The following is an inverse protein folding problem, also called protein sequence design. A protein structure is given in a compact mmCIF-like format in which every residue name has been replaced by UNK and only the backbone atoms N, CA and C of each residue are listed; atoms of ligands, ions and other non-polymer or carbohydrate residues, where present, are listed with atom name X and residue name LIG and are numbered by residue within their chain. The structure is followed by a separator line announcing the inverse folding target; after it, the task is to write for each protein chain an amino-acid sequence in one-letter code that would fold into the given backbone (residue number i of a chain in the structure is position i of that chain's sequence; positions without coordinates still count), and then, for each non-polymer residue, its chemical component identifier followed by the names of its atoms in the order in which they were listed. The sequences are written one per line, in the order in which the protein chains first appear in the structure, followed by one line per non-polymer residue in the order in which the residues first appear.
data_IF_424773247277
#
_entry.id   IF_424773247277
#
_cell.length_a   1.000
_cell.length_b   1.000
_cell.length_c   1.000
_cell.angle_alpha   90.00
_cell.angle_beta   90.00
_cell.angle_gamma   90.00
#
_symmetry.space_group_name_H-M   'P 1'
#
loop_
_entity.id
_entity.type
_entity.pdbx_description
1 polymer ?
#
# COMPACT_ATOMS: atom_id res chain seq x y z
N UNK A 1 53.97 -17.58 65.95
CA UNK A 1 53.33 -18.50 66.19
C UNK A 1 52.37 -18.88 65.18
N UNK A 2 52.02 -20.42 65.19
CA UNK A 2 51.56 -21.13 64.03
C UNK A 2 50.23 -21.13 63.86
N UNK A 3 49.16 -21.01 63.32
CA UNK A 3 47.99 -21.50 63.35
C UNK A 3 47.52 -22.80 63.58
N UNK A 4 46.56 -23.29 64.20
CA UNK A 4 45.23 -24.07 63.56
C UNK A 4 43.66 -24.14 63.74
N UNK A 5 43.10 -23.80 62.55
CA UNK A 5 41.93 -24.88 61.82
C UNK A 5 40.64 -25.18 62.56
N UNK A 6 39.96 -25.24 61.91
CA UNK A 6 38.44 -25.29 61.82
C UNK A 6 38.06 -26.19 63.03
N UNK A 7 37.20 -26.50 63.75
CA UNK A 7 35.80 -27.29 63.98
C UNK A 7 34.40 -26.84 63.75
N UNK A 8 33.09 -26.60 62.59
CA UNK A 8 32.01 -26.42 63.29
C UNK A 8 31.61 -27.41 63.63
N UNK A 9 30.84 -27.70 64.54
CA UNK A 9 29.83 -28.59 65.24
C UNK A 9 28.94 -28.64 64.48
N UNK A 10 28.50 -29.84 64.06
CA UNK A 10 26.68 -30.60 63.77
C UNK A 10 26.36 -31.50 64.53
N UNK A 11 25.41 -31.70 65.29
CA UNK A 11 24.29 -31.96 64.55
C UNK A 11 23.03 -31.45 65.83
N UNK A 12 21.63 -31.43 65.13
CA UNK A 12 20.88 -32.35 65.40
C UNK A 12 19.55 -32.68 64.57
N UNK A 13 19.10 -33.62 63.90
CA UNK A 13 18.04 -33.79 63.17
C UNK A 13 16.80 -34.06 64.32
N UNK A 14 16.16 -33.21 64.61
CA UNK A 14 14.59 -34.01 64.75
C UNK A 14 13.39 -32.15 64.41
N UNK A 15 12.61 -31.99 63.54
CA UNK A 15 11.76 -31.55 62.78
C UNK A 15 10.92 -31.94 62.23
N UNK A 16 10.45 -32.48 62.21
CA UNK A 16 9.03 -33.18 60.69
C UNK A 16 8.58 -31.56 60.99
N UNK A 17 8.61 -30.56 60.07
CA UNK A 17 7.65 -29.95 59.35
C UNK A 17 7.28 -30.53 58.34
N UNK A 18 5.58 -30.47 58.41
CA UNK A 18 5.41 -31.40 56.84
C UNK A 18 5.16 -29.65 55.74
N UNK A 19 6.44 -30.06 55.15
CA UNK A 19 6.37 -29.15 54.34
C UNK A 19 5.65 -29.72 52.84
N UNK A 20 4.09 -28.55 53.23
CA UNK A 20 3.74 -28.58 52.09
C UNK A 20 4.02 -27.89 50.90
N UNK A 21 4.76 -28.92 49.47
CA UNK A 21 5.15 -28.97 48.59
C UNK A 21 4.21 -28.69 47.53
N UNK A 22 3.60 -26.86 47.37
CA UNK A 22 3.53 -26.14 46.67
C UNK A 22 3.35 -26.40 45.34
N UNK A 23 3.51 -27.55 44.52
CA UNK A 23 4.11 -27.33 43.47
C UNK A 23 3.29 -25.85 42.49
N UNK A 24 4.23 -25.33 41.84
CA UNK A 24 3.86 -24.13 41.21
C UNK A 24 3.06 -24.68 39.90
N UNK A 25 1.84 -24.01 40.18
CA UNK A 25 0.88 -24.29 38.86
C UNK A 25 1.70 -23.66 37.39
N UNK A 26 2.42 -24.89 36.98
CA UNK A 26 2.59 -24.36 36.01
C UNK A 26 2.17 -23.87 34.93
N UNK A 27 2.99 -22.64 33.63
CA UNK A 27 2.29 -22.06 32.83
C UNK A 27 2.38 -22.49 32.16
N UNK A 28 1.88 -23.66 31.72
CA UNK A 28 1.66 -24.60 30.34
C UNK A 28 0.14 -25.34 30.67
N UNK A 29 -1.04 -24.96 29.43
CA UNK A 29 -1.54 -25.21 29.24
C UNK A 29 -2.28 -26.73 29.37
N UNK A 30 -3.19 -26.61 30.40
CA UNK A 30 -3.49 -28.52 30.69
C UNK A 30 -3.92 -29.26 29.85
N UNK A 31 -4.26 -28.55 28.47
CA UNK A 31 -4.88 -29.74 27.16
C UNK A 31 -3.77 -30.03 26.62
N UNK A 32 -3.72 -31.57 26.26
CA UNK A 32 -3.38 -32.57 25.31
C UNK A 32 -2.91 -32.09 24.20
N UNK A 33 -1.35 -32.49 23.85
CA UNK A 33 -1.19 -32.29 22.33
C UNK A 33 -1.72 -33.09 21.70
N UNK A 34 -2.86 -32.90 20.95
CA UNK A 34 -3.72 -33.61 20.34
C UNK A 34 -5.14 -33.61 20.55
N UNK A 35 -5.71 -32.93 21.61
CA UNK A 35 -6.88 -32.27 21.30
C UNK A 35 -7.82 -31.75 20.80
N UNK A 36 -9.17 -31.67 20.23
CA UNK A 36 -9.63 -31.15 18.99
C UNK A 36 -9.99 -29.62 19.39
N UNK A 37 -10.21 -29.84 20.65
CA UNK A 37 -9.66 -28.26 21.53
C UNK A 37 -8.69 -27.15 21.43
N UNK A 38 -7.39 -28.19 21.01
CA UNK A 38 -5.64 -27.62 20.62
C UNK A 38 -5.53 -27.68 19.05
N UNK A 39 -6.51 -28.52 18.23
CA UNK A 39 -6.63 -28.51 16.75
C UNK A 39 -7.52 -27.15 16.17
N UNK A 40 -8.10 -27.06 16.86
CA UNK A 40 -9.17 -25.92 16.34
C UNK A 40 -8.41 -24.72 17.12
N UNK A 41 -7.60 -24.24 17.86
CA UNK A 41 -6.70 -23.21 18.20
C UNK A 41 -5.19 -23.03 17.31
N UNK A 42 -4.82 -24.38 16.81
CA UNK A 42 -3.99 -24.03 16.10
C UNK A 42 -4.54 -24.24 14.40
N UNK A 43 -5.75 -24.28 14.19
CA UNK A 43 -5.99 -24.49 12.80
C UNK A 43 -6.42 -22.50 12.82
N UNK A 44 -6.86 -21.60 14.15
CA UNK A 44 -7.06 -20.60 13.62
C UNK A 44 -5.78 -19.93 13.89
N UNK A 45 -4.51 -20.77 13.92
CA UNK A 45 -3.31 -19.84 14.04
C UNK A 45 -2.91 -20.70 13.31
N UNK A 46 -2.98 -21.12 11.59
CA UNK A 46 -2.30 -21.50 10.83
C UNK A 46 -2.22 -20.35 9.87
N UNK A 47 -0.98 -19.14 10.26
CA UNK A 47 -0.08 -18.28 9.16
C UNK A 47 -0.51 -18.12 8.19
N UNK A 48 -1.73 -17.07 7.56
CA UNK A 48 -1.21 -16.34 6.58
C UNK A 48 0.19 -16.13 6.65
N UNK A 49 0.55 -16.31 5.48
CA UNK A 49 2.22 -16.68 4.59
C UNK A 49 2.43 -14.89 5.33
N UNK A 50 3.60 -15.57 6.05
CA UNK A 50 4.57 -14.08 6.58
C UNK A 50 5.38 -13.46 5.96
N UNK A 51 4.38 -13.26 4.70
CA UNK A 51 5.06 -11.62 3.68
C UNK A 51 5.50 -10.71 4.98
N UNK A 52 7.17 -10.65 5.27
CA UNK A 52 7.29 -9.56 6.08
C UNK A 52 7.14 -8.22 5.13
N UNK A 53 5.47 -7.80 4.89
CA UNK A 53 5.10 -6.34 4.26
C UNK A 53 3.69 -6.40 5.30
N UNK A 54 3.26 -5.34 5.97
CA UNK A 54 2.28 -5.14 6.26
C UNK A 54 0.88 -4.74 4.83
N UNK A 55 0.81 -5.97 4.73
CA UNK A 55 -0.63 -6.35 3.55
C UNK A 55 -1.56 -5.13 3.68
N UNK A 56 -1.47 -3.98 2.69
CA UNK A 56 -2.55 -3.26 2.83
C UNK A 56 -3.72 -3.67 3.06
N UNK A 57 -4.41 -3.61 4.45
CA UNK A 57 -6.05 -3.80 4.08
C UNK A 57 -6.56 -3.22 3.04
N UNK A 58 -7.00 -4.36 2.08
CA UNK A 58 -7.95 -3.90 1.27
C UNK A 58 -9.44 -4.45 1.54
N UNK A 59 -9.95 -3.09 1.56
CA UNK A 59 -11.64 -3.91 1.85
C UNK A 59 -11.97 -4.81 0.42
N UNK A 60 -12.29 -6.21 1.37
CA UNK A 60 -13.14 -7.01 0.88
C UNK A 60 -14.54 -7.37 0.68
N UNK A 61 -14.93 -7.50 -0.26
CA UNK A 61 -16.58 -8.02 0.09
C UNK A 61 -16.68 -9.19 0.33
N UNK A 62 -17.56 -9.14 1.88
CA UNK A 62 -17.67 -10.44 2.40
C UNK A 62 -18.54 -11.50 2.24
N UNK A 63 -18.97 -11.10 0.78
CA UNK A 63 -19.75 -12.52 0.37
C UNK A 63 -19.40 -13.16 -0.61
N UNK A 64 -18.13 -12.24 -1.46
CA UNK A 64 -16.92 -12.83 -2.57
C UNK A 64 -15.85 -13.04 -2.28
N UNK A 65 -15.74 -12.36 -1.87
CA UNK A 65 -13.77 -12.32 -0.82
C UNK A 65 -13.36 -11.79 -2.18
N UNK A 66 -13.76 -11.43 -2.73
CA UNK A 66 -13.02 -10.06 -4.04
C UNK A 66 -12.40 -8.77 -3.51
N UNK A 67 -12.06 -8.19 -3.63
CA UNK A 67 -11.49 -6.69 -3.54
C UNK A 67 -12.69 -6.04 -4.36
N UNK A 68 -13.49 -5.02 -2.96
CA UNK A 68 -13.87 -3.52 -3.64
C UNK A 68 -12.67 -2.96 -3.97
N UNK A 69 -13.17 -2.16 -5.45
CA UNK A 69 -13.09 -1.21 -6.07
C UNK A 69 -13.31 0.10 -5.87
N UNK A 70 -13.14 0.92 -5.86
CA UNK A 70 -13.41 2.35 -5.99
C UNK A 70 -13.81 2.83 -7.60
N UNK A 71 -14.80 3.49 -7.95
CA UNK A 71 -15.32 4.09 -9.24
C UNK A 71 -14.42 5.12 -9.11
N UNK A 72 -13.56 5.11 -10.39
CA UNK A 72 -12.68 7.07 -10.48
C UNK A 72 -13.32 7.47 -11.70
N UNK A 73 -13.09 8.44 -11.66
CA UNK A 73 -12.96 9.35 -12.48
C UNK A 73 -12.00 10.19 -13.71
N UNK A 74 -11.09 9.85 -13.22
CA UNK A 74 -9.52 9.51 -14.21
C UNK A 74 -9.38 8.23 -14.93
N UNK A 75 -8.74 8.48 -15.85
CA UNK A 75 -8.41 7.22 -16.45
C UNK A 75 -6.70 7.30 -17.04
N UNK A 76 -5.79 6.16 -17.33
CA UNK A 76 -4.56 6.58 -17.25
C UNK A 76 -4.45 7.33 -18.65
N UNK A 77 -3.35 8.22 -18.66
CA UNK A 77 -3.28 8.98 -20.29
C UNK A 77 -3.73 10.31 -20.11
N UNK A 78 -4.63 10.25 -18.89
CA UNK A 78 -5.50 11.83 -18.89
C UNK A 78 -4.50 12.63 -18.32
N UNK A 79 -4.55 14.26 -18.97
CA UNK A 79 -3.86 15.45 -18.31
C UNK A 79 -4.72 15.95 -17.10
N UNK A 80 -3.97 16.16 -16.04
CA UNK A 80 -4.42 16.90 -14.72
C UNK A 80 -3.72 17.44 -14.15
N UNK A 81 -4.55 18.67 -13.46
CA UNK A 81 -3.79 19.84 -12.43
C UNK A 81 -4.59 18.75 -10.93
N UNK A 82 -3.28 19.07 -10.43
CA UNK A 82 -3.03 19.10 -8.82
C UNK A 82 -3.75 20.73 -8.13
N UNK A 83 -4.97 19.82 -7.27
CA UNK A 83 -5.68 21.06 -6.74
C UNK A 83 -5.10 21.11 -5.13
N UNK A 84 -4.88 20.24 -4.69
CA UNK A 84 -4.23 20.54 -3.00
C UNK A 84 -3.09 19.60 -3.12
N UNK A 85 -2.33 19.84 -2.18
CA UNK A 85 -1.04 19.56 -1.50
C UNK A 85 0.16 20.44 -1.35
N UNK A 86 1.40 19.67 -2.03
CA UNK A 86 2.85 20.50 -2.05
C UNK A 86 2.76 20.83 -3.46
N UNK A 87 2.19 20.09 -4.38
CA UNK A 87 2.11 20.35 -5.90
C UNK A 87 1.12 21.04 -6.42
N UNK A 88 0.06 22.02 -5.29
CA UNK A 88 -1.24 22.75 -6.00
C UNK A 88 -0.49 23.39 -7.47
N UNK A 89 -1.71 23.31 -8.35
CA UNK A 89 -1.43 23.59 -9.54
C UNK A 89 -0.54 23.38 -10.62
N UNK A 90 -0.22 22.78 -10.16
CA UNK A 90 0.91 21.72 -11.39
C UNK A 90 -0.01 20.76 -12.29
N UNK A 91 -0.02 21.09 -13.62
CA UNK A 91 -0.31 20.27 -14.72
C UNK A 91 0.43 18.92 -15.10
N UNK A 92 -0.39 17.69 -14.83
CA UNK A 92 0.81 16.15 -14.60
C UNK A 92 -0.40 15.24 -15.39
N UNK A 93 0.32 14.45 -16.47
CA UNK A 93 -0.63 13.41 -17.08
C UNK A 93 -0.58 11.84 -16.11
N UNK A 94 -1.50 11.60 -15.66
CA UNK A 94 -1.61 9.96 -15.41
C UNK A 94 -1.17 8.84 -15.75
N UNK A 95 0.13 8.69 -14.66
CA UNK A 95 0.49 6.57 -15.69
C UNK A 95 -0.36 5.96 -15.44
N UNK A 96 -0.33 5.54 -13.65
CA UNK A 96 -1.20 4.89 -13.43
C UNK A 96 -2.59 4.52 -12.12
N UNK A 97 -2.96 3.90 -12.23
CA UNK A 97 -4.35 4.05 -11.31
C UNK A 97 -4.64 2.88 -10.59
N UNK A 98 -4.59 2.88 -9.06
CA UNK A 98 -4.76 1.86 -8.03
C UNK A 98 -6.48 2.33 -7.67
N UNK A 99 -7.17 1.43 -8.52
CA UNK A 99 -8.69 1.41 -8.27
C UNK A 99 -9.58 1.09 -6.60
N UNK A 100 -8.14 0.37 -6.05
CA UNK A 100 -8.12 -0.80 -5.44
C UNK A 100 -7.70 0.14 -3.34
N UNK A 101 -7.18 0.91 -4.11
CA UNK A 101 -6.66 2.10 -2.81
C UNK A 101 -7.56 3.39 -2.98
N UNK A 102 -8.26 3.82 -4.17
CA UNK A 102 -8.28 5.34 -5.01
C UNK A 102 -7.59 5.70 -4.92
N UNK A 103 -6.34 5.75 -5.64
CA UNK A 103 -5.02 6.51 -5.54
C UNK A 103 -4.67 6.56 -7.24
N UNK A 104 -3.86 7.51 -7.40
CA UNK A 104 -3.32 7.41 -8.51
C UNK A 104 -1.69 7.65 -8.87
N UNK A 105 -1.01 7.48 -9.99
CA UNK A 105 0.45 7.79 -10.17
C UNK A 105 0.55 9.05 -10.92
N UNK A 106 1.40 9.92 -10.94
CA UNK A 106 1.29 10.78 -11.58
C UNK A 106 2.47 11.24 -12.17
N UNK A 107 2.89 11.58 -13.41
CA UNK A 107 4.15 12.27 -13.27
C UNK A 107 4.83 13.52 -12.82
N UNK A 108 5.87 13.06 -12.56
CA UNK A 108 6.40 14.89 -11.56
C UNK A 108 5.74 15.28 -10.27
N UNK A 109 5.08 14.36 -9.96
CA UNK A 109 3.99 15.04 -8.00
C UNK A 109 4.50 14.14 -7.64
N UNK A 110 4.37 14.85 -6.09
CA UNK A 110 4.68 13.75 -5.03
C UNK A 110 5.44 12.97 -4.56
N UNK A 111 6.92 13.82 -4.80
CA UNK A 111 8.12 13.04 -4.40
C UNK A 111 7.77 12.43 -3.27
N UNK A 112 8.90 11.09 -3.49
CA UNK A 112 8.99 10.77 -1.93
C UNK A 112 10.72 10.31 -1.98
N UNK A 113 11.29 9.93 -1.15
CA UNK A 113 12.70 10.12 -0.68
C UNK A 113 13.04 8.58 -0.72
N UNK A 114 13.25 7.77 -1.55
CA UNK A 114 13.72 6.29 -1.13
C UNK A 114 15.11 6.30 -1.33
N UNK A 115 15.73 6.03 -0.20
CA UNK A 115 17.27 5.41 0.14
C UNK A 115 17.08 4.11 -0.40
N UNK A 116 18.39 3.68 -1.80
CA UNK A 116 18.49 2.49 -2.00
C UNK A 116 20.01 2.18 -1.64
N UNK A 117 19.84 0.75 -1.09
CA UNK A 117 20.77 0.15 -0.99
C UNK A 117 21.78 0.09 -2.40
N UNK A 118 22.83 -0.20 -2.28
CA UNK A 118 23.39 -0.48 -3.21
C UNK A 118 23.38 -2.53 -3.74
N UNK A 119 23.49 -3.67 -4.75
CA UNK A 119 22.83 -4.24 -5.37
C UNK A 119 23.92 -4.77 -5.51
N UNK A 120 24.98 -3.84 -6.15
CA UNK A 120 26.58 -4.67 -5.95
C UNK A 120 27.74 -3.78 -5.35
N UNK A 121 28.47 -4.52 -4.70
CA UNK A 121 29.68 -4.61 -3.86
C UNK A 121 30.38 -2.87 -4.98
N UNK A 122 30.34 -2.84 -6.12
CA UNK A 122 31.47 -1.38 -6.63
C UNK A 122 29.99 -0.53 -7.04
N UNK A 123 28.63 -0.50 -6.26
CA UNK A 123 28.04 0.36 -6.34
C UNK A 123 27.71 1.35 -5.16
N UNK A 124 27.58 3.04 -5.46
CA UNK A 124 27.19 3.29 -3.74
C UNK A 124 26.09 3.63 -4.05
N UNK A 125 25.69 3.23 -2.45
CA UNK A 125 23.79 3.60 -1.81
C UNK A 125 23.71 5.36 -2.45
N UNK A 126 22.65 4.96 -3.04
CA UNK A 126 21.98 6.28 -3.50
C UNK A 126 20.71 6.55 -2.91
N UNK A 127 20.17 8.12 -2.83
CA UNK A 127 18.82 8.62 -2.73
C UNK A 127 18.29 9.31 -3.58
N UNK A 128 17.37 7.96 -3.90
CA UNK A 128 16.46 8.27 -5.10
C UNK A 128 15.09 8.84 -4.50
N UNK A 129 14.93 10.33 -5.83
CA UNK A 129 13.60 10.54 -5.82
C UNK A 129 12.38 10.06 -6.81
N UNK A 130 11.74 9.53 -6.05
CA UNK A 130 10.84 8.45 -6.99
C UNK A 130 9.12 9.16 -6.69
N UNK A 131 8.54 9.25 -7.82
CA UNK A 131 6.84 9.80 -7.35
C UNK A 131 6.15 8.45 -6.28
N UNK A 132 5.42 9.21 -5.64
CA UNK A 132 4.93 8.36 -4.89
C UNK A 132 2.82 8.86 -5.09
N UNK A 133 2.10 6.98 -4.58
CA UNK A 133 0.95 7.34 -5.46
C UNK A 133 0.02 8.38 -5.03
N UNK A 134 -1.10 9.41 -5.34
CA UNK A 134 -1.95 9.98 -4.40
C UNK A 134 -3.61 10.07 -4.78
N UNK A 135 -3.72 10.44 -3.76
CA UNK A 135 -5.68 10.45 -3.91
C UNK A 135 -6.41 10.99 -4.73
N UNK A 136 -6.94 10.49 -5.54
CA UNK A 136 -7.51 10.88 -6.72
C UNK A 136 -8.38 12.11 -6.86
N UNK A 137 -8.94 12.39 -5.59
CA UNK A 137 -9.87 13.39 -5.46
C UNK A 137 -8.95 15.12 -5.18
N UNK A 138 -7.58 14.86 -5.17
CA UNK A 138 -6.70 16.10 -5.51
C UNK A 138 -6.42 16.32 -6.98
N UNK A 139 -7.17 15.36 -7.85
CA UNK A 139 -7.15 15.76 -9.16
C UNK A 139 -8.30 16.53 -9.74
N UNK A 140 -8.04 17.34 -10.61
CA UNK A 140 -8.99 17.54 -11.71
C UNK A 140 -8.56 17.86 -13.31
N UNK A 141 -9.11 17.28 -14.06
CA UNK A 141 -9.38 17.52 -15.87
C UNK A 141 -9.07 18.45 -16.24
N UNK A 142 -7.59 18.45 -17.06
CA UNK A 142 -6.89 19.87 -17.39
C UNK A 142 -7.56 19.67 -19.27
N UNK A 143 -8.12 20.90 -19.41
CA UNK A 143 -8.24 21.62 -20.78
C UNK A 143 -7.12 21.99 -21.34
N UNK A 144 -6.15 21.50 -22.22
CA UNK A 144 -5.07 22.05 -22.55
C UNK A 144 -4.85 23.36 -23.54
N UNK A 145 -6.23 23.45 -24.31
CA UNK A 145 -6.83 23.86 -25.06
C UNK A 145 -7.19 25.47 -24.60
N UNK A 146 -8.09 25.96 -23.10
CA UNK A 146 -8.18 26.42 -22.60
C UNK A 146 -7.46 26.78 -21.02
N UNK A 147 -6.44 26.05 -21.44
CA UNK A 147 -5.86 26.24 -19.87
C UNK A 147 -6.48 26.35 -18.61
N UNK A 148 -7.85 25.39 -18.82
CA UNK A 148 -8.79 25.41 -17.67
C UNK A 148 -9.07 23.81 -16.94
N UNK A 149 -8.83 23.82 -15.75
CA UNK A 149 -9.36 23.03 -14.83
C UNK A 149 -10.81 23.07 -14.81
N UNK A 150 -11.66 21.55 -14.87
CA UNK A 150 -12.39 21.59 -14.75
C UNK A 150 -13.17 19.81 -14.06
N UNK A 151 -14.43 19.91 -13.77
CA UNK A 151 -15.29 18.39 -13.31
C UNK A 151 -15.39 18.20 -14.73
N UNK A 152 -15.62 16.46 -14.27
CA UNK A 152 -15.68 15.25 -15.93
C UNK A 152 -17.36 15.21 -16.04
N UNK A 153 -17.68 15.50 -16.58
CA UNK A 153 -18.73 15.39 -17.28
C UNK A 153 -19.28 14.21 -18.52
N UNK A 154 -20.19 13.45 -18.69
CA UNK A 154 -20.19 12.43 -19.45
C UNK A 154 -21.41 12.75 -20.27
N UNK A 155 -20.89 12.53 -21.89
CA UNK A 155 -21.71 12.81 -22.84
C UNK A 155 -22.69 11.12 -23.55
N UNK A 156 -23.56 11.42 -24.19
CA UNK A 156 -23.79 9.60 -25.24
C UNK A 156 -23.72 10.60 -26.28
N UNK A 157 -22.87 10.02 -27.55
CA UNK A 157 -22.66 10.39 -28.90
C UNK A 157 -23.20 9.62 -29.54
N UNK A 158 -23.86 9.56 -30.37
CA UNK A 158 -24.08 8.64 -31.49
C UNK A 158 -22.78 8.56 -32.90
N UNK A 159 -22.09 7.86 -32.99
CA UNK A 159 -20.99 7.34 -34.39
C UNK A 159 -21.40 6.35 -34.72
N UNK A 160 -21.35 6.92 -36.41
CA UNK A 160 -21.47 6.37 -37.80
C UNK A 160 -20.43 4.92 -37.34
N UNK A 161 -20.33 3.91 -38.02
CA UNK A 161 -19.46 3.19 -37.82
C UNK A 161 -19.45 2.48 -39.46
N UNK A 162 -18.33 2.02 -40.18
CA UNK A 162 -17.94 1.97 -41.54
C UNK A 162 -19.03 1.33 -42.16
N UNK A 163 -19.60 0.31 -41.20
CA UNK A 163 -20.74 -0.62 -41.61
C UNK A 163 -22.31 -0.03 -41.76
N UNK A 164 -22.08 1.37 -41.68
CA UNK A 164 -23.74 2.08 -41.69
C UNK A 164 -24.27 1.67 -40.19
N UNK A 165 -24.19 1.34 -39.58
CA UNK A 165 -24.49 0.83 -37.77
C UNK A 165 -23.97 2.36 -37.29
N UNK A 166 -25.47 2.67 -36.32
CA UNK A 166 -24.93 3.89 -35.38
C UNK A 166 -24.43 3.09 -33.98
N UNK A 167 -23.36 3.08 -33.43
CA UNK A 167 -22.94 2.83 -32.26
C UNK A 167 -22.95 4.18 -31.28
N UNK A 168 -23.61 4.23 -30.33
CA UNK A 168 -23.76 4.95 -29.03
C UNK A 168 -22.59 5.05 -28.40
N UNK A 169 -21.68 6.59 -28.47
CA UNK A 169 -20.05 6.00 -27.73
C UNK A 169 -20.42 7.10 -26.49
N UNK A 170 -20.17 6.84 -25.30
CA UNK A 170 -19.85 7.37 -24.10
C UNK A 170 -18.36 8.39 -24.20
N UNK A 171 -18.51 9.66 -24.13
CA UNK A 171 -17.58 10.41 -24.36
C UNK A 171 -17.50 11.16 -22.44
N UNK A 172 -16.27 11.68 -22.29
CA UNK A 172 -15.81 11.98 -21.50
C UNK A 172 -15.58 13.47 -21.56
N UNK A 173 -16.17 14.69 -21.25
CA UNK A 173 -15.52 15.92 -20.88
C UNK A 173 -15.47 16.99 -19.95
N UNK A 174 -15.10 17.92 -19.93
CA UNK A 174 -14.69 19.06 -18.98
C UNK A 174 -16.04 19.49 -19.28
N UNK A 175 -16.60 20.17 -17.88
CA UNK A 175 -17.41 21.15 -17.81
C UNK A 175 -17.46 22.40 -17.71
N UNK A 176 -16.24 22.67 -17.25
CA UNK A 176 -16.26 24.21 -17.62
C UNK A 176 -15.80 24.38 -19.08
N UNK A 177 -14.79 24.06 -20.23
CA UNK A 177 -14.54 24.53 -21.27
C UNK A 177 -16.09 23.85 -22.52
N UNK A 178 -16.47 22.26 -21.92
CA UNK A 178 -17.21 21.89 -22.80
C UNK A 178 -16.88 20.65 -23.66
N UNK A 179 -15.39 20.81 -23.75
CA UNK A 179 -14.46 20.19 -24.60
C UNK A 179 -14.16 19.06 -24.20
N UNK A 180 -13.99 18.01 -25.55
CA UNK A 180 -14.43 16.54 -25.38
C UNK A 180 -12.88 16.10 -24.31
N UNK A 181 -12.54 15.08 -23.62
CA UNK A 181 -11.19 14.82 -22.97
C UNK A 181 -10.84 13.68 -23.68
N UNK A 182 -9.99 13.66 -24.54
CA UNK A 182 -9.38 12.58 -25.76
C UNK A 182 -8.82 11.26 -25.12
N UNK A 183 -9.42 10.02 -25.35
CA UNK A 183 -8.39 8.46 -24.85
C UNK A 183 -7.55 8.50 -25.41
N UNK A 184 -6.42 8.68 -24.47
CA UNK A 184 -4.84 8.69 -24.90
C UNK A 184 -4.09 7.61 -24.37
N UNK A 185 -3.41 6.78 -24.61
CA UNK A 185 -2.66 6.08 -23.71
C UNK A 185 -1.34 6.91 -22.97
N UNK A 186 -1.31 6.19 -21.94
CA UNK A 186 -0.73 6.61 -20.93
C UNK A 186 1.09 6.36 -21.20
N UNK A 187 1.76 7.55 -20.58
CA UNK A 187 3.00 7.69 -21.14
C UNK A 187 4.03 6.40 -20.04
N UNK A 188 5.16 5.53 -20.86
CA UNK A 188 5.96 4.75 -20.19
C UNK A 188 6.54 4.90 -18.61
N UNK A 189 5.91 4.43 -17.73
CA UNK A 189 6.76 4.96 -16.79
C UNK A 189 8.21 4.90 -16.45
N UNK A 190 9.17 5.47 -16.40
CA UNK A 190 10.38 5.54 -16.42
C UNK A 190 10.75 6.13 -15.00
N UNK A 191 11.64 5.00 -14.43
CA UNK A 191 12.25 6.09 -13.01
C UNK A 191 12.96 7.40 -12.94
N UNK A 192 12.40 8.42 -12.31
CA UNK A 192 12.69 9.45 -12.24
C UNK A 192 14.60 9.75 -12.66
N UNK A 193 15.24 8.62 -12.03
CA UNK A 193 16.61 8.39 -12.53
C UNK A 193 17.40 8.62 -13.85
N UNK A 194 16.83 8.24 -14.70
CA UNK A 194 16.24 7.56 -16.04
C UNK A 194 15.72 8.49 -17.05
N UNK A 195 14.91 9.65 -16.82
CA UNK A 195 14.59 10.63 -17.67
C UNK A 195 15.63 11.67 -17.59
N UNK A 196 16.20 11.69 -18.92
CA UNK A 196 16.63 12.99 -19.12
C UNK A 196 16.09 14.23 -18.92
N UNK A 197 16.59 14.66 -18.14
CA UNK A 197 16.38 16.31 -18.25
C UNK A 197 16.60 16.77 -19.25
N UNK A 198 15.67 16.98 -20.06
CA UNK A 198 15.95 18.12 -21.18
C UNK A 198 15.92 19.35 -20.89
N UNK A 199 17.43 19.68 -20.84
CA UNK A 199 18.12 21.11 -19.83
C UNK A 199 17.67 22.20 -21.08
N UNK A 200 16.07 22.90 -20.78
CA UNK A 200 15.67 23.78 -21.68
C UNK A 200 16.64 25.16 -21.59
#
# INVERSE_FOLDING_TARGET
MLAPSLQRRTPSQTGACSRVIMHARSPKPTTPAGSPKNKRRMRAGRKRPIFNGRQIAVRVNPKTNKPVRYKMHVMPGDTVQVMKGKDKGKVTEVLRIFPKWNKILCLGVNYCIKHVRPMREDEVGQRVQVEAPMHSSWVMHYDEEEEVAGLLGVRFKKKALKDGSEVVKKVRYNKSTGNEIPVRAPSRWVPVLDRVEDED
#
